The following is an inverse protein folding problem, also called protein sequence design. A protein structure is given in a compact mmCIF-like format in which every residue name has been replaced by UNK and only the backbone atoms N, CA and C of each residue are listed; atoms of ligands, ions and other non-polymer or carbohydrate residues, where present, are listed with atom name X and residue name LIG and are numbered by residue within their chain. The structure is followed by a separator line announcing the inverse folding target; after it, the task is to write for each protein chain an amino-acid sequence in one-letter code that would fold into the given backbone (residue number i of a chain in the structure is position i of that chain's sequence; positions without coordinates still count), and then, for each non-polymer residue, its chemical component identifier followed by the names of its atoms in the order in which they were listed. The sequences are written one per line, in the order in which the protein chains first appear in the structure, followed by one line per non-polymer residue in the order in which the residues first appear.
data_IF_307179129729
#
_entry.id   IF_307179129729
#
_cell.length_a   1.000
_cell.length_b   1.000
_cell.length_c   1.000
_cell.angle_alpha   90.00
_cell.angle_beta   90.00
_cell.angle_gamma   90.00
#
_symmetry.space_group_name_H-M   'P 1'
#
loop_
_entity.id
_entity.type
_entity.pdbx_description
1 polymer ?
#
# COMPACT_ATOMS: atom_id res chain seq x y z
N UNK A 1 14.21 -6.54 15.93
CA UNK A 1 14.15 -4.93 16.98
C UNK A 1 13.08 -5.12 17.30
N UNK A 2 12.62 -4.39 18.91
CA UNK A 2 11.75 -4.20 19.34
C UNK A 2 11.51 -2.89 19.45
N UNK A 3 10.20 -2.66 19.12
CA UNK A 3 10.14 -1.15 18.71
C UNK A 3 8.87 -0.17 19.94
N UNK A 4 8.76 0.31 20.71
CA UNK A 4 7.88 0.84 21.31
C UNK A 4 6.91 1.04 20.87
N UNK A 5 6.83 1.56 19.87
CA UNK A 5 5.64 2.38 18.49
C UNK A 5 4.68 1.49 17.88
N UNK A 6 5.50 -0.02 18.20
CA UNK A 6 4.37 -1.23 17.29
C UNK A 6 3.69 -1.55 18.32
N UNK A 7 3.52 -1.54 19.71
CA UNK A 7 2.54 -2.44 20.57
C UNK A 7 2.43 -1.17 21.78
N UNK A 8 2.87 -0.26 21.82
CA UNK A 8 2.26 0.92 22.63
C UNK A 8 1.27 1.78 22.74
N UNK A 9 0.85 1.74 21.16
CA UNK A 9 -0.22 2.21 20.53
C UNK A 9 -1.48 0.98 21.04
N UNK A 10 -1.46 0.35 21.57
CA UNK A 10 -2.21 -0.96 22.03
C UNK A 10 -2.41 -1.35 23.25
N UNK A 11 -1.49 -0.66 24.44
CA UNK A 11 -1.79 -0.39 25.81
C UNK A 11 -2.60 -0.41 25.83
N UNK A 12 -3.53 -0.48 26.71
CA UNK A 12 -4.88 0.02 27.92
C UNK A 12 -6.18 0.08 26.80
N UNK A 13 -6.08 -0.16 25.20
CA UNK A 13 -7.10 -0.22 24.53
C UNK A 13 -7.83 -1.14 25.13
N UNK A 14 -8.94 -0.89 24.85
CA UNK A 14 -10.42 -2.08 24.71
C UNK A 14 -9.82 -2.65 23.22
N UNK A 15 -10.40 -4.39 24.05
CA UNK A 15 -10.76 -5.17 22.36
C UNK A 15 -9.67 -6.14 22.04
N UNK A 16 -10.18 -7.44 21.58
CA UNK A 16 -9.49 -8.44 21.94
C UNK A 16 -8.12 -8.50 20.61
N UNK A 17 -8.23 -7.73 19.67
CA UNK A 17 -7.13 -7.12 18.90
C UNK A 17 -6.23 -6.93 19.75
N UNK A 18 -6.14 -5.69 20.57
CA UNK A 18 -4.92 -5.02 21.22
C UNK A 18 -4.71 -5.74 22.30
N UNK A 19 -5.32 -6.70 23.31
CA UNK A 19 -5.15 -7.43 24.14
C UNK A 19 -4.41 -8.55 23.66
N UNK A 20 -4.49 -9.26 22.04
CA UNK A 20 -3.78 -10.21 21.54
C UNK A 20 -2.13 -9.62 21.51
N UNK A 21 -2.42 -8.32 20.90
CA UNK A 21 -1.06 -7.64 20.61
C UNK A 21 -0.77 -7.48 21.81
N UNK A 22 -0.78 -7.04 23.16
CA UNK A 22 -0.45 -6.64 24.12
C UNK A 22 0.61 -8.22 24.43
N UNK A 23 -0.60 -9.06 24.56
CA UNK A 23 -0.11 -10.43 25.45
C UNK A 23 1.00 -11.02 24.13
N UNK A 24 1.24 -11.00 23.06
CA UNK A 24 2.14 -11.99 22.70
C UNK A 24 3.51 -10.77 22.12
N UNK A 25 3.55 -9.71 22.89
CA UNK A 25 4.68 -8.99 23.12
C UNK A 25 5.32 -9.60 24.49
N UNK A 26 4.27 -9.46 25.46
CA UNK A 26 4.46 -9.98 26.82
C UNK A 26 5.39 -11.14 26.81
N UNK A 27 4.51 -12.27 26.36
CA UNK A 27 5.31 -13.85 25.93
C UNK A 27 6.33 -13.86 25.33
N UNK A 28 6.28 -12.72 24.47
CA UNK A 28 7.77 -13.08 23.91
C UNK A 28 9.15 -12.08 23.94
N UNK A 29 8.51 -11.33 25.20
CA UNK A 29 9.52 -10.15 25.91
C UNK A 29 10.93 -10.78 25.70
N UNK A 30 11.31 -11.64 26.70
CA UNK A 30 12.87 -11.62 26.69
C UNK A 30 13.51 -11.91 25.24
N UNK A 31 12.67 -12.98 24.20
CA UNK A 31 13.18 -13.15 23.04
C UNK A 31 13.53 -12.25 22.46
N UNK A 32 12.41 -11.49 22.48
CA UNK A 32 12.77 -9.97 21.47
C UNK A 32 13.48 -8.78 21.72
N UNK A 33 13.72 -8.92 23.45
CA UNK A 33 14.84 -8.43 23.83
C UNK A 33 16.29 -8.26 23.72
N UNK A 34 16.78 -9.76 24.10
CA UNK A 34 17.81 -10.40 23.42
C UNK A 34 18.52 -10.33 21.60
N UNK A 35 17.05 -10.70 21.74
CA UNK A 35 17.58 -10.09 19.82
C UNK A 35 17.58 -8.91 19.50
N UNK A 36 16.92 -7.93 20.34
CA UNK A 36 17.19 -6.50 20.20
C UNK A 36 18.83 -6.09 20.97
N UNK A 37 19.23 -6.63 21.53
CA UNK A 37 20.69 -5.61 22.16
C UNK A 37 21.60 -6.83 21.21
N UNK A 38 21.15 -7.84 20.79
CA UNK A 38 22.72 -9.08 20.31
C UNK A 38 22.63 -7.70 19.03
N UNK A 39 21.90 -7.37 17.95
CA UNK A 39 21.77 -6.51 17.26
C UNK A 39 22.55 -5.41 17.31
N UNK A 40 22.06 -4.62 18.17
CA UNK A 40 22.79 -3.12 18.73
C UNK A 40 24.25 -3.66 19.33
N UNK A 41 24.19 -4.12 19.98
CA UNK A 41 25.31 -4.92 20.06
C UNK A 41 27.24 -5.18 18.76
N UNK A 42 26.20 -5.68 17.96
CA UNK A 42 26.89 -5.41 16.97
C UNK A 42 27.38 -4.38 15.75
N UNK A 43 26.31 -3.50 15.93
CA UNK A 43 27.10 -2.30 15.23
C UNK A 43 27.92 -1.45 15.36
N UNK A 44 28.58 -1.62 14.53
CA UNK A 44 29.88 -1.00 14.14
C UNK A 44 30.17 1.35 14.74
N UNK A 45 28.41 1.58 14.92
CA UNK A 45 28.07 2.48 15.53
C UNK A 45 27.49 2.57 16.74
N UNK A 46 28.54 3.53 17.35
CA UNK A 46 27.87 4.14 19.18
C UNK A 46 27.40 5.43 18.69
N UNK A 47 26.45 5.41 19.63
CA UNK A 47 25.79 6.82 20.13
C UNK A 47 26.87 7.43 20.57
N UNK A 48 27.61 8.63 20.27
CA UNK A 48 28.21 9.45 21.32
C UNK A 48 27.59 10.42 22.07
N UNK A 49 26.64 10.59 21.93
CA UNK A 49 25.97 11.51 22.80
C UNK A 49 24.73 11.84 22.41
N UNK A 50 23.52 12.35 23.22
CA UNK A 50 22.39 13.07 23.13
C UNK A 50 22.16 14.34 23.25
N UNK A 51 21.27 15.47 22.21
CA UNK A 51 20.72 16.67 22.95
C UNK A 51 19.32 16.50 22.84
N UNK A 52 18.74 17.14 24.02
CA UNK A 52 17.52 17.21 23.78
C UNK A 52 16.73 18.76 23.80
N UNK A 53 16.83 19.31 22.46
CA UNK A 53 16.64 20.55 22.38
C UNK A 53 16.26 21.06 20.94
N UNK A 54 15.83 22.38 20.72
CA UNK A 54 15.49 22.64 19.30
C UNK A 54 16.85 22.64 18.05
N UNK A 55 15.99 22.28 17.09
CA UNK A 55 17.46 22.25 16.28
C UNK A 55 18.20 23.50 16.08
N UNK A 56 17.87 24.44 15.82
CA UNK A 56 18.18 25.78 15.37
C UNK A 56 18.98 26.29 16.79
N UNK A 57 18.88 26.25 17.72
CA UNK A 57 19.77 26.26 18.87
C UNK A 57 20.89 25.46 18.93
N UNK A 58 20.79 23.83 18.40
CA UNK A 58 21.62 22.79 18.57
C UNK A 58 22.75 22.76 17.04
N UNK A 59 22.26 23.50 16.24
CA UNK A 59 23.25 24.01 15.22
C UNK A 59 24.33 25.05 15.39
N UNK A 60 23.65 25.95 16.26
CA UNK A 60 25.10 26.87 16.75
C UNK A 60 25.61 26.19 17.51
N UNK A 61 26.00 25.12 18.03
CA UNK A 61 26.44 24.47 19.12
C UNK A 61 27.47 23.26 18.41
N UNK A 62 27.03 22.71 17.59
CA UNK A 62 28.18 21.90 16.74
C UNK A 62 28.89 22.72 15.88
N UNK A 63 30.20 21.78 16.19
CA UNK A 63 31.27 22.38 15.32
C UNK A 63 31.24 22.60 13.97
N UNK A 64 31.82 23.80 13.40
CA UNK A 64 31.25 24.09 12.28
C UNK A 64 32.10 23.56 10.88
N UNK A 65 33.25 22.49 11.28
CA UNK A 65 33.89 21.36 10.38
C UNK A 65 32.95 19.91 10.60
N UNK A 66 31.85 20.18 11.68
CA UNK A 66 31.52 18.69 11.26
C UNK A 66 30.65 18.04 10.40
N UNK A 67 30.53 17.17 9.93
CA UNK A 67 29.04 16.79 9.23
C UNK A 67 28.22 16.97 10.03
N UNK A 68 26.94 17.31 8.97
CA UNK A 68 25.79 17.42 9.62
C UNK A 68 24.71 16.45 8.81
N UNK A 69 24.11 15.43 9.37
CA UNK A 69 22.82 14.75 8.69
C UNK A 69 21.43 15.64 9.12
N UNK A 70 20.48 15.93 8.33
CA UNK A 70 19.04 15.93 8.50
C UNK A 70 17.98 15.44 8.23
N UNK A 71 16.73 15.53 8.38
CA UNK A 71 15.58 15.39 8.09
C UNK A 71 14.34 16.01 8.69
N UNK A 72 14.66 17.12 8.40
CA UNK A 72 13.53 17.61 9.28
C UNK A 72 11.80 17.22 8.82
N UNK A 73 11.02 17.65 9.85
CA UNK A 73 9.65 17.47 9.91
C UNK A 73 9.07 18.38 8.61
N UNK A 74 8.42 17.60 7.73
CA UNK A 74 7.92 18.43 6.58
C UNK A 74 6.57 18.50 6.88
N UNK A 75 5.82 18.30 7.75
CA UNK A 75 3.83 18.64 8.38
C UNK A 75 3.81 18.85 9.33
N UNK A 76 2.97 20.20 9.60
CA UNK A 76 2.84 19.99 10.99
C UNK A 76 1.59 18.91 12.00
N UNK A 77 2.01 18.48 13.10
CA UNK A 77 0.96 17.69 13.91
C UNK A 77 0.68 16.33 13.17
N UNK A 78 2.08 15.89 12.66
CA UNK A 78 2.17 14.56 11.99
C UNK A 78 2.83 13.50 13.04
N UNK A 79 3.88 14.74 13.64
CA UNK A 79 5.00 13.96 14.12
C UNK A 79 4.11 13.68 15.89
N UNK A 80 3.51 14.56 16.49
CA UNK A 80 3.03 14.87 17.77
C UNK A 80 1.35 13.55 18.01
N UNK A 81 1.77 13.77 16.82
CA UNK A 81 0.74 12.16 17.08
C UNK A 81 1.36 10.91 16.89
N UNK A 82 2.34 10.87 16.37
CA UNK A 82 3.10 9.48 15.95
C UNK A 82 4.00 8.99 17.43
N UNK A 83 4.30 10.10 18.12
CA UNK A 83 4.44 9.95 19.67
C UNK A 83 3.93 10.03 20.80
N UNK A 84 2.15 10.31 20.65
CA UNK A 84 1.21 10.11 21.75
C UNK A 84 1.31 8.72 22.09
N UNK A 85 1.32 7.87 21.97
CA UNK A 85 1.48 6.48 22.50
C UNK A 85 2.83 6.18 24.15
N UNK A 86 3.90 7.36 23.12
CA UNK A 86 5.16 7.06 24.13
C UNK A 86 4.68 7.46 25.40
N UNK A 87 3.94 9.12 25.30
CA UNK A 87 4.46 10.36 26.18
C UNK A 87 2.87 9.85 27.13
N UNK A 88 2.33 9.19 26.73
CA UNK A 88 0.84 8.03 27.94
C UNK A 88 2.07 7.24 28.89
N UNK A 89 3.15 6.49 28.49
CA UNK A 89 3.84 5.55 29.07
C UNK A 89 5.31 5.89 29.47
N UNK A 90 6.08 7.09 28.99
CA UNK A 90 7.15 7.79 29.79
C UNK A 90 6.87 9.12 29.60
N UNK A 91 7.58 9.33 30.89
CA UNK A 91 7.54 10.52 31.61
C UNK A 91 9.33 11.04 31.37
N UNK A 92 9.42 12.28 30.64
CA UNK A 92 10.82 12.71 30.35
C UNK A 92 10.92 14.32 30.13
N UNK A 93 11.92 14.94 30.24
CA UNK A 93 11.60 16.01 30.11
C UNK A 93 11.98 16.46 28.91
N UNK A 94 11.00 16.25 28.04
CA UNK A 94 10.60 17.00 27.09
C UNK A 94 10.95 18.25 26.21
N UNK A 95 11.77 18.87 25.24
CA UNK A 95 12.23 19.85 24.98
C UNK A 95 10.73 20.88 24.55
N UNK A 96 10.76 22.20 24.34
CA UNK A 96 10.03 23.36 24.14
C UNK A 96 10.72 23.66 22.93
N UNK A 97 10.23 23.52 22.01
CA UNK A 97 10.17 23.84 20.44
C UNK A 97 9.33 24.97 19.72
N UNK A 98 9.59 25.43 18.83
CA UNK A 98 8.74 25.96 18.09
C UNK A 98 8.74 25.05 16.63
N UNK A 99 7.72 24.59 15.98
CA UNK A 99 7.12 24.31 14.37
C UNK A 99 7.68 25.03 14.16
N UNK A 100 8.56 24.10 13.05
CA UNK A 100 9.31 25.15 11.75
C UNK A 100 8.51 25.56 10.52
N UNK A 101 8.40 26.73 10.81
CA UNK A 101 7.33 27.38 9.29
C UNK A 101 8.31 26.89 8.06
N UNK A 102 7.55 27.82 6.81
CA UNK A 102 8.23 27.36 5.38
C UNK A 102 9.39 28.37 5.61
N UNK A 103 9.66 29.37 5.91
CA UNK A 103 10.64 30.06 5.94
C UNK A 103 11.56 29.55 7.19
N UNK A 104 11.40 29.54 7.94
CA UNK A 104 12.61 28.51 9.38
C UNK A 104 13.18 26.99 8.58
N UNK A 105 12.14 26.41 7.62
CA UNK A 105 12.86 25.85 6.61
C UNK A 105 14.22 26.43 6.00
N UNK A 106 14.23 27.41 5.22
CA UNK A 106 15.00 27.69 4.61
C UNK A 106 16.51 28.09 5.06
N UNK A 107 16.14 28.88 6.79
CA UNK A 107 17.61 29.71 7.61
C UNK A 107 17.85 28.15 8.10
N UNK A 108 17.03 27.00 8.61
CA UNK A 108 17.73 25.88 8.77
C UNK A 108 18.28 25.05 7.65
N UNK A 109 18.12 25.00 7.16
CA UNK A 109 18.34 24.68 5.26
C UNK A 109 19.94 25.10 5.22
N UNK A 110 19.83 26.70 5.16
CA UNK A 110 21.32 27.57 4.98
C UNK A 110 22.24 26.59 6.13
N UNK A 111 22.05 27.10 7.26
CA UNK A 111 22.80 26.62 8.62
C UNK A 111 23.35 25.05 8.31
N UNK A 112 22.60 24.56 7.73
CA UNK A 112 23.21 23.22 7.53
C UNK A 112 24.42 22.89 6.45
N UNK A 113 23.67 23.93 5.44
CA UNK A 113 24.45 24.07 3.70
C UNK A 113 25.88 24.88 3.96
N UNK A 114 26.05 25.39 4.92
CA UNK A 114 27.45 26.17 5.45
C UNK A 114 28.37 25.05 5.82
N UNK A 115 28.11 23.72 5.63
CA UNK A 115 29.26 22.81 6.48
C UNK A 115 29.59 22.71 5.22
N UNK A 116 30.99 21.83 5.70
CA UNK A 116 31.58 21.06 4.65
C UNK A 116 31.24 19.85 4.40
N UNK A 117 30.35 19.07 5.21
CA UNK A 117 30.16 17.87 4.86
C UNK A 117 28.25 18.12 5.06
N UNK A 118 27.77 17.61 4.75
CA UNK A 118 26.13 17.80 4.89
C UNK A 118 25.31 17.15 4.45
N UNK A 119 24.22 16.45 4.51
CA UNK A 119 23.18 16.01 3.74
C UNK A 119 21.66 15.88 4.78
N UNK A 120 20.94 16.70 3.29
CA UNK A 120 19.34 16.72 3.81
C UNK A 120 18.31 16.54 2.67
N UNK A 121 17.03 15.80 3.40
CA UNK A 121 16.32 15.79 2.19
C UNK A 121 14.94 16.72 2.60
N UNK A 122 14.12 17.02 1.46
CA UNK A 122 13.09 17.49 1.77
C UNK A 122 11.39 17.22 0.91
N UNK A 123 10.00 16.99 1.22
CA UNK A 123 9.53 17.33 0.53
C UNK A 123 8.92 17.99 -0.42
N UNK A 124 9.39 19.15 -0.70
CA UNK A 124 9.86 20.19 -1.57
C UNK A 124 10.92 20.19 -2.30
N UNK A 125 10.80 20.53 -3.68
CA UNK A 125 11.59 20.76 -4.76
C UNK A 125 12.21 22.47 -4.25
N UNK A 126 13.37 22.55 -3.72
CA UNK A 126 14.05 23.82 -3.52
C UNK A 126 15.15 24.05 -4.52
N UNK A 127 14.77 24.98 -5.58
CA UNK A 127 15.61 25.56 -6.73
C UNK A 127 16.94 25.89 -6.24
N UNK A 128 17.17 26.70 -5.22
CA UNK A 128 18.52 27.34 -4.46
C UNK A 128 19.12 25.81 -4.44
N UNK A 129 18.78 24.98 -3.50
CA UNK A 129 19.49 23.68 -3.13
C UNK A 129 19.83 22.75 -4.52
N UNK A 130 19.63 22.78 -6.18
CA UNK A 130 20.00 22.09 -7.14
C UNK A 130 21.08 21.89 -7.56
N UNK A 131 22.09 23.05 -7.25
CA UNK A 131 23.36 22.25 -7.59
C UNK A 131 23.81 20.93 -6.95
N UNK A 132 23.19 20.96 -5.05
CA UNK A 132 23.47 20.09 -4.54
C UNK A 132 22.56 18.71 -4.49
N UNK A 133 21.53 18.99 -5.62
CA UNK A 133 20.57 17.87 -5.43
C UNK A 133 21.41 16.40 -5.74
N UNK A 134 21.47 15.23 -5.19
CA UNK A 134 22.48 13.99 -5.01
C UNK A 134 21.15 13.26 -5.26
N UNK A 135 19.76 13.35 -4.94
CA UNK A 135 18.90 12.33 -5.86
C UNK A 135 17.32 12.66 -5.20
N UNK A 136 16.06 12.01 -5.40
CA UNK A 136 15.42 12.03 -5.19
C UNK A 136 14.78 10.45 -5.38
N UNK A 137 14.02 10.31 -4.27
CA UNK A 137 13.24 9.14 -3.26
C UNK A 137 12.01 9.64 -3.14
N UNK A 138 11.43 8.49 -4.02
CA UNK A 138 9.87 8.15 -3.84
C UNK A 138 9.38 6.50 -3.35
N UNK A 139 9.09 6.63 -2.00
CA UNK A 139 8.92 5.30 -1.16
C UNK A 139 7.67 4.33 -2.13
N UNK A 140 6.66 5.30 -2.48
CA UNK A 140 5.64 4.51 -2.72
C UNK A 140 5.47 5.38 -4.24
N UNK A 141 4.53 4.67 -5.34
CA UNK A 141 4.14 5.04 -6.67
C UNK A 141 3.36 6.75 -6.33
N UNK A 142 2.33 6.72 -5.27
CA UNK A 142 1.62 7.67 -4.31
C UNK A 142 2.23 8.63 -3.65
N UNK A 143 3.80 8.48 -3.46
CA UNK A 143 4.34 8.71 -2.36
C UNK A 143 4.68 10.48 -2.70
N UNK A 144 4.98 11.37 -1.69
CA UNK A 144 5.32 12.78 -2.96
C UNK A 144 7.16 12.43 -2.42
N UNK A 145 7.54 12.99 -3.72
CA UNK A 145 9.09 12.81 -4.10
C UNK A 145 9.56 13.25 -2.59
N UNK A 146 10.93 12.85 -2.50
CA UNK A 146 12.02 13.46 -1.67
C UNK A 146 12.81 13.69 -2.03
N UNK A 147 13.61 15.25 -2.03
CA UNK A 147 14.55 15.44 -3.24
C UNK A 147 15.89 15.69 -2.34
N UNK A 148 16.77 14.89 -2.11
CA UNK A 148 17.98 14.80 -1.28
C UNK A 148 18.98 15.73 -2.05
N UNK A 149 19.53 16.22 -1.15
CA UNK A 149 20.63 17.46 -1.02
C UNK A 149 21.62 16.84 -0.70
N UNK A 150 23.22 17.10 -0.73
CA UNK A 150 24.22 17.23 -0.32
C UNK A 150 25.59 17.84 -1.42
N UNK A 151 26.23 18.30 0.07
CA UNK A 151 27.40 18.81 -0.38
C UNK A 151 28.35 17.70 -1.33
N UNK A 152 28.32 16.42 -0.85
CA UNK A 152 29.62 15.69 -1.22
C UNK A 152 28.69 14.43 -1.46
N UNK A 153 28.15 13.91 -2.60
CA UNK A 153 27.65 12.58 -3.25
C UNK A 153 27.74 12.22 -4.82
N UNK A 154 27.69 10.91 -4.89
CA UNK A 154 27.04 10.20 -5.84
C UNK A 154 25.32 10.55 -6.29
N UNK A 155 25.22 11.03 -7.60
CA UNK A 155 23.93 11.24 -7.83
C UNK A 155 23.26 10.20 -8.07
N UNK A 156 21.96 9.63 -7.12
CA UNK A 156 21.20 7.93 -7.57
C UNK A 156 19.77 8.94 -7.17
N UNK A 157 19.15 8.31 -8.22
CA UNK A 157 17.91 8.61 -8.56
C UNK A 157 17.51 7.12 -7.87
N UNK A 158 16.04 6.98 -6.59
CA UNK A 158 15.97 6.12 -5.81
C UNK A 158 14.08 6.18 -6.26
N UNK A 159 13.70 5.32 -7.30
CA UNK A 159 12.73 5.11 -7.75
C UNK A 159 11.86 4.09 -7.29
N UNK A 160 10.84 4.09 -7.04
CA UNK A 160 9.66 2.66 -6.11
C UNK A 160 10.03 1.62 -7.18
N UNK A 161 10.47 0.59 -6.93
CA UNK A 161 11.00 -0.70 -7.63
C UNK A 161 9.54 -1.57 -7.74
N UNK A 162 8.87 -1.99 -8.79
CA UNK A 162 7.98 -3.28 -8.37
C UNK A 162 8.62 -4.45 -9.06
N UNK A 163 9.12 -5.22 -8.23
CA UNK A 163 9.51 -6.97 -9.26
C UNK A 163 8.31 -7.31 -9.67
N UNK A 164 8.93 -7.86 -10.77
CA UNK A 164 7.75 -8.43 -11.95
C UNK A 164 8.48 -10.10 -12.33
N UNK A 165 7.65 -10.88 -12.12
CA UNK A 165 8.25 -12.46 -11.89
C UNK A 165 6.94 -12.91 -13.55
N UNK A 166 7.59 -14.21 -14.39
CA UNK A 166 6.88 -14.34 -15.22
C UNK A 166 5.38 -15.77 -14.83
N UNK A 167 4.85 -15.05 -15.08
CA UNK A 167 2.99 -16.39 -15.27
C UNK A 167 3.68 -17.24 -15.74
N UNK A 168 3.82 -18.44 -15.83
CA UNK A 168 3.22 -19.56 -17.01
C UNK A 168 2.27 -20.20 -17.10
N UNK A 169 1.24 -19.92 -16.06
CA UNK A 169 -0.03 -20.76 -16.53
C UNK A 169 -0.24 -19.88 -17.89
N UNK A 170 -1.16 -20.83 -18.60
CA UNK A 170 -2.18 -20.24 -20.09
C UNK A 170 -3.04 -19.37 -19.70
N UNK A 171 -3.34 -18.54 -20.77
CA UNK A 171 -4.31 -17.17 -20.26
C UNK A 171 -5.23 -17.66 -21.66
N UNK A 172 -6.59 -16.89 -20.97
CA UNK A 172 -7.67 -17.60 -21.86
C UNK A 172 -7.61 -16.03 -22.87
N UNK A 173 -7.56 -16.94 -24.28
CA UNK A 173 -7.46 -15.95 -25.57
C UNK A 173 -8.31 -16.02 -26.44
N UNK A 174 -8.91 -14.80 -27.34
CA UNK A 174 -9.74 -14.91 -28.56
C UNK A 174 -9.95 -16.28 -29.04
N UNK A 175 -11.45 -16.68 -29.38
CA UNK A 175 -11.12 -17.95 -29.62
C UNK A 175 -11.34 -18.69 -28.93
N UNK A 176 -10.75 -18.82 -27.42
CA UNK A 176 -11.03 -19.69 -26.40
C UNK A 176 -12.30 -20.29 -26.03
N UNK A 177 -12.72 -21.31 -25.77
CA UNK A 177 -14.26 -21.49 -24.45
C UNK A 177 -14.17 -21.40 -23.58
N UNK A 178 -14.63 -20.83 -22.51
CA UNK A 178 -14.36 -20.56 -20.98
C UNK A 178 -14.98 -22.57 -20.36
N UNK A 179 -14.25 -23.57 -19.20
CA UNK A 179 -14.79 -24.66 -19.53
C UNK A 179 -14.69 -24.53 -17.94
N UNK A 180 -15.61 -24.80 -17.01
CA UNK A 180 -15.67 -25.38 -15.61
C UNK A 180 -14.77 -26.62 -15.38
N UNK A 181 -14.60 -26.64 -13.59
CA UNK A 181 -15.03 -25.97 -13.13
C UNK A 181 -13.95 -24.92 -12.64
N UNK A 182 -14.62 -23.60 -12.00
CA UNK A 182 -13.09 -22.86 -11.62
C UNK A 182 -12.49 -23.33 -10.45
N UNK A 183 -11.20 -22.65 -10.77
CA UNK A 183 -10.00 -22.50 -9.27
C UNK A 183 -9.21 -21.74 -9.43
N UNK A 184 -9.33 -20.94 -7.55
CA UNK A 184 -8.06 -20.19 -7.70
C UNK A 184 -6.70 -20.55 -7.02
N UNK A 185 -6.17 -19.85 -7.90
CA UNK A 185 -4.63 -19.59 -7.63
C UNK A 185 -3.70 -18.71 -6.74
N UNK A 186 -2.90 -18.65 -5.53
CA UNK A 186 -2.10 -17.90 -4.68
C UNK A 186 -0.81 -17.09 -6.26
N UNK A 187 -1.03 -16.04 -6.25
CA UNK A 187 0.01 -15.41 -6.76
C UNK A 187 1.15 -14.91 -6.11
N UNK A 188 2.21 -14.94 -6.52
CA UNK A 188 3.41 -14.44 -5.94
C UNK A 188 3.44 -12.79 -5.79
N UNK A 189 4.30 -11.60 -5.22
CA UNK A 189 3.83 -10.62 -5.82
C UNK A 189 4.28 -9.95 -6.37
N UNK A 190 5.44 -10.97 -7.62
CA UNK A 190 6.25 -10.54 -8.53
C UNK A 190 5.40 -10.82 -9.87
N UNK A 191 4.62 -11.56 -9.56
CA UNK A 191 3.49 -12.31 -10.69
C UNK A 191 2.26 -11.28 -10.55
N UNK A 192 1.55 -11.14 -9.56
CA UNK A 192 0.45 -10.30 -9.55
C UNK A 192 0.81 -8.89 -9.94
N UNK A 193 1.79 -8.27 -9.94
CA UNK A 193 3.04 -7.31 -10.44
C UNK A 193 2.84 -7.08 -11.80
N UNK A 194 3.18 -8.85 -12.25
CA UNK A 194 3.42 -8.70 -13.87
C UNK A 194 1.84 -8.32 -14.31
N UNK A 195 0.79 -9.46 -13.76
CA UNK A 195 -0.19 -9.39 -14.39
C UNK A 195 -0.97 -7.66 -14.35
N UNK A 196 -0.65 -7.36 -13.35
CA UNK A 196 -1.42 -5.71 -12.82
C UNK A 196 -0.82 -4.73 -14.54
N UNK A 197 0.46 -4.69 -14.33
CA UNK A 197 1.21 -3.77 -15.25
C UNK A 197 0.80 -4.16 -16.74
N UNK A 198 -0.03 -5.52 -17.22
CA UNK A 198 -0.67 -5.38 -18.38
C UNK A 198 -1.98 -5.24 -18.70
N UNK A 199 -2.79 -5.72 -17.82
CA UNK A 199 -4.13 -5.92 -17.75
C UNK A 199 -5.22 -4.92 -16.74
N UNK A 200 -4.11 -3.82 -16.02
CA UNK A 200 -5.03 -2.66 -15.28
C UNK A 200 -4.96 -1.60 -16.02
N UNK A 201 -5.93 -0.80 -15.68
CA UNK A 201 -5.64 0.42 -16.50
C UNK A 201 -4.97 1.27 -15.97
N UNK A 202 -3.80 1.96 -16.52
CA UNK A 202 -2.70 2.24 -16.20
C UNK A 202 -2.84 3.84 -15.69
N UNK A 203 -3.73 4.38 -15.50
CA UNK A 203 -4.19 5.53 -14.97
C UNK A 203 -4.48 5.29 -13.12
N UNK A 204 -4.77 3.66 -12.66
CA UNK A 204 -4.99 3.33 -11.62
C UNK A 204 -3.75 3.19 -10.71
N UNK A 205 -3.59 3.77 -10.23
CA UNK A 205 -2.40 3.95 -9.42
C UNK A 205 -2.12 2.31 -8.48
N UNK A 206 -1.11 2.28 -8.18
CA UNK A 206 -0.94 0.52 -7.81
C UNK A 206 -0.65 0.38 -6.05
N UNK A 207 -2.09 -0.17 -5.99
CA UNK A 207 -1.70 -0.34 -4.60
C UNK A 207 -1.34 -1.77 -3.67
N UNK A 208 -0.85 -1.52 -2.43
CA UNK A 208 -0.12 -3.10 -1.78
C UNK A 208 -1.21 -3.92 -1.59
N UNK A 209 -1.36 -5.40 -2.14
CA UNK A 209 -2.17 -6.38 -1.83
C UNK A 209 -1.64 -7.17 -0.72
N UNK A 210 -2.58 -7.46 0.34
CA UNK A 210 -1.99 -8.59 1.26
C UNK A 210 -2.24 -9.98 1.13
N UNK A 211 -3.22 -10.35 -0.09
CA UNK A 211 -3.38 -11.73 -0.81
C UNK A 211 -4.02 -11.11 -2.50
N UNK A 212 -3.12 -11.73 -3.57
CA UNK A 212 -3.65 -11.38 -4.95
C UNK A 212 -3.24 -13.38 -5.57
N UNK A 213 -4.71 -13.30 -5.98
CA UNK A 213 -5.34 -14.52 -6.38
C UNK A 213 -5.24 -13.98 -8.09
N UNK A 214 -5.16 -15.74 -8.65
CA UNK A 214 -5.48 -15.99 -10.18
C UNK A 214 -6.99 -16.64 -10.21
N UNK A 215 -7.99 -16.18 -11.10
CA UNK A 215 -9.07 -16.80 -11.31
C UNK A 215 -8.72 -18.02 -12.54
N UNK A 216 -8.74 -19.42 -12.17
CA UNK A 216 -8.68 -20.13 -13.77
C UNK A 216 -9.37 -21.08 -13.98
N UNK A 217 -10.08 -21.33 -15.05
CA UNK A 217 -10.68 -22.38 -15.92
C UNK A 217 -10.12 -23.47 -15.43
N UNK A 218 -11.03 -24.79 -16.02
CA UNK A 218 -11.15 -26.23 -15.83
C UNK A 218 -9.78 -26.67 -16.59
N UNK A 219 -9.37 -25.94 -17.70
CA UNK A 219 -8.01 -26.10 -18.07
C UNK A 219 -7.05 -25.62 -17.39
N UNK A 220 -6.70 -24.91 -16.41
CA UNK A 220 -6.03 -23.92 -16.22
C UNK A 220 -5.50 -22.95 -16.87
N UNK A 221 -6.50 -22.45 -17.30
CA UNK A 221 -5.96 -21.12 -17.95
C UNK A 221 -6.81 -20.00 -17.43
N UNK A 222 -5.92 -18.60 -17.25
CA UNK A 222 -5.89 -17.74 -16.39
C UNK A 222 -7.03 -16.38 -17.02
N UNK A 223 -8.18 -16.33 -16.61
CA UNK A 223 -9.05 -15.88 -16.67
C UNK A 223 -9.38 -14.49 -16.42
N UNK A 224 -8.91 -14.33 -15.14
CA UNK A 224 -8.26 -12.76 -14.69
C UNK A 224 -7.83 -13.11 -13.19
N UNK A 225 -7.71 -11.92 -12.35
CA UNK A 225 -7.11 -11.71 -11.13
C UNK A 225 -7.85 -10.64 -9.92
N UNK A 226 -7.86 -11.32 -8.70
CA UNK A 226 -8.07 -10.58 -8.04
C UNK A 226 -7.10 -10.34 -6.84
N UNK A 227 -7.04 -9.25 -5.70
CA UNK A 227 -6.46 -8.56 -5.06
C UNK A 227 -7.42 -8.15 -3.86
N UNK A 228 -6.79 -8.73 -2.42
CA UNK A 228 -7.41 -7.97 -1.42
C UNK A 228 -6.12 -7.62 -0.30
N UNK A 229 -7.50 -6.86 0.55
CA UNK A 229 -6.27 -6.35 1.88
C UNK A 229 -7.54 -5.89 3.35
N UNK A 230 -6.91 -6.26 4.00
CA UNK A 230 -7.37 -5.58 5.13
C UNK A 230 -8.70 -4.27 5.03
N UNK A 231 -9.94 -3.93 5.34
CA UNK A 231 -10.55 -2.55 5.11
C UNK A 231 -9.60 -2.02 6.69
N UNK A 232 -9.49 -0.80 6.48
CA UNK A 232 -8.74 -0.45 7.43
C UNK A 232 -9.83 0.47 8.66
N UNK A 233 -11.26 0.40 8.17
CA UNK A 233 -12.42 0.89 8.60
C UNK A 233 -13.25 -0.03 9.74
N UNK A 234 -13.46 -1.07 9.10
CA UNK A 234 -14.25 -2.10 9.21
C UNK A 234 -13.61 -3.58 9.51
N UNK A 235 -13.29 -3.96 10.83
CA UNK A 235 -12.43 -5.10 10.98
C UNK A 235 -12.99 -6.67 10.40
N UNK A 236 -14.55 -6.77 10.14
CA UNK A 236 -14.66 -8.30 9.34
C UNK A 236 -15.13 -8.04 7.59
N UNK A 237 -14.27 -6.93 7.36
CA UNK A 237 -14.25 -6.68 5.91
C UNK A 237 -13.18 -6.87 5.48
N UNK A 238 -13.24 -7.38 3.79
CA UNK A 238 -12.15 -7.07 3.03
C UNK A 238 -11.95 -6.00 1.90
N UNK A 239 -11.33 -5.24 1.46
CA UNK A 239 -11.15 -4.46 0.50
C UNK A 239 -10.89 -4.95 -0.95
N UNK A 240 -11.29 -5.19 -1.85
CA UNK A 240 -10.78 -5.31 -3.43
C UNK A 240 -10.46 -4.85 -3.75
N UNK A 241 -9.09 -4.61 -3.68
CA UNK A 241 -7.98 -3.68 -3.99
C UNK A 241 -7.77 -3.44 -5.63
N UNK A 242 -7.78 -4.64 -6.22
CA UNK A 242 -7.63 -4.74 -7.65
C UNK A 242 -8.57 -5.97 -8.02
N UNK A 243 -9.05 -6.13 -9.16
CA UNK A 243 -9.71 -7.37 -10.19
C UNK A 243 -9.95 -6.67 -11.64
N UNK A 244 -9.36 -7.38 -12.02
CA UNK A 244 -9.42 -7.21 -13.74
C UNK A 244 -9.05 -8.62 -14.27
N UNK A 245 -9.95 -8.54 -15.42
CA UNK A 245 -10.27 -9.34 -16.73
C UNK A 245 -8.77 -10.00 -17.82
N UNK A 246 -8.26 -10.67 -18.18
CA UNK A 246 -6.98 -10.74 -18.64
C UNK A 246 -7.52 -10.76 -20.21
N UNK A 247 -6.96 -9.81 -20.58
CA UNK A 247 -7.77 -9.57 -21.99
C UNK A 247 -6.65 -10.17 -22.96
N UNK A 248 -6.79 -10.23 -24.70
CA UNK A 248 -8.05 -9.83 -25.17
C UNK A 248 -9.25 -11.96 -24.73
N UNK A 249 -10.20 -11.46 -24.76
CA UNK A 249 -11.05 -12.83 -24.95
C UNK A 249 -12.43 -12.33 -25.98
N UNK A 250 -13.47 -12.99 -25.51
CA UNK A 250 -14.30 -13.23 -26.60
C UNK A 250 -15.37 -12.81 -25.40
N UNK A 251 -15.53 -12.68 -24.27
CA UNK A 251 -16.09 -12.72 -23.31
C UNK A 251 -16.15 -11.07 -22.82
N UNK A 252 -17.22 -10.13 -23.36
CA UNK A 252 -17.09 -8.83 -23.06
C UNK A 252 -17.27 -8.13 -21.64
N UNK A 253 -17.95 -9.11 -20.74
CA UNK A 253 -18.42 -9.24 -19.30
C UNK A 253 -17.62 -10.09 -18.48
N UNK A 254 -16.19 -10.66 -18.89
CA UNK A 254 -15.91 -11.42 -18.48
C UNK A 254 -15.40 -10.89 -16.97
N UNK A 255 -15.03 -9.38 -16.36
CA UNK A 255 -14.68 -9.01 -15.45
C UNK A 255 -15.83 -8.92 -13.93
N UNK A 256 -17.18 -9.39 -14.75
CA UNK A 256 -18.18 -9.52 -13.92
C UNK A 256 -17.96 -10.88 -12.84
N UNK A 257 -17.64 -12.54 -13.76
CA UNK A 257 -16.90 -13.36 -13.55
C UNK A 257 -15.77 -13.19 -12.13
N UNK A 258 -14.80 -12.34 -12.24
CA UNK A 258 -13.82 -11.41 -11.74
C UNK A 258 -14.54 -11.00 -10.69
N UNK A 259 -15.47 -10.81 -10.16
CA UNK A 259 -16.21 -9.95 -9.09
C UNK A 259 -16.70 -10.96 -8.43
N UNK A 260 -17.67 -11.77 -9.06
CA UNK A 260 -18.00 -13.06 -8.15
C UNK A 260 -17.12 -13.76 -7.86
N UNK A 261 -16.07 -14.53 -8.61
CA UNK A 261 -15.16 -15.42 -8.26
C UNK A 261 -14.38 -14.48 -6.76
N UNK A 262 -14.32 -13.49 -6.52
CA UNK A 262 -13.64 -12.64 -5.62
C UNK A 262 -14.50 -12.63 -4.35
N UNK A 263 -15.87 -12.87 -4.44
CA UNK A 263 -17.08 -12.71 -3.08
C UNK A 263 -17.38 -14.16 -3.18
N UNK A 264 -16.83 -15.09 -3.79
CA UNK A 264 -16.83 -16.43 -3.25
C UNK A 264 -16.87 -17.07 -1.89
N UNK A 265 -17.44 -18.42 -1.57
CA UNK A 265 -16.57 -18.61 -0.27
C UNK A 265 -15.41 -19.56 -0.38
N UNK A 266 -14.54 -19.66 -1.37
CA UNK A 266 -13.66 -19.99 -1.61
C UNK A 266 -12.88 -18.77 -1.02
N UNK A 267 -13.03 -17.76 -1.92
CA UNK A 267 -11.97 -16.40 -1.87
C UNK A 267 -12.44 -15.92 -0.24
N UNK A 268 -13.54 -15.99 0.48
CA UNK A 268 -13.42 -15.44 1.78
C UNK A 268 -12.91 -16.67 2.67
N UNK A 269 -12.83 -17.73 2.23
CA UNK A 269 -11.57 -18.70 3.48
C UNK A 269 -10.43 -18.37 3.14
N UNK A 270 -9.49 -17.67 1.61
CA UNK A 270 -8.58 -17.32 1.04
C UNK A 270 -8.39 -16.34 2.27
N UNK A 271 -9.50 -15.14 1.96
CA UNK A 271 -8.96 -13.77 2.96
C UNK A 271 -9.24 -13.77 4.49
N UNK A 272 -9.65 -14.76 5.27
CA UNK A 272 -9.98 -15.14 6.58
C UNK A 272 -8.35 -15.62 6.80
N UNK A 273 -7.78 -16.81 5.85
CA UNK A 273 -6.59 -17.31 6.11
C UNK A 273 -5.56 -15.95 6.12
N UNK A 274 -5.36 -15.39 4.84
CA UNK A 274 -4.04 -14.43 4.79
C UNK A 274 -4.05 -13.58 5.69
N UNK A 275 -5.68 -13.05 6.53
CA UNK A 275 -5.77 -11.69 7.39
C UNK A 275 -6.24 -12.54 8.40
N UNK A 276 -5.99 -13.62 8.68
CA UNK A 276 -6.17 -14.19 10.65
C UNK A 276 -7.47 -13.73 11.37
N UNK A 277 -8.45 -13.06 10.64
CA UNK A 277 -9.82 -12.57 10.65
C UNK A 277 -10.80 -13.12 10.07
N UNK A 278 -11.86 -13.35 11.04
CA UNK A 278 -13.31 -12.89 10.04
C UNK A 278 -13.92 -12.26 9.05
N UNK A 279 -14.46 -12.91 7.97
CA UNK A 279 -14.28 -11.93 6.53
C UNK A 279 -15.88 -12.01 6.74
N UNK A 280 -16.70 -11.27 6.93
CA UNK A 280 -18.02 -11.28 6.27
C UNK A 280 -18.99 -10.48 5.01
N UNK A 281 -17.91 -9.46 4.86
CA UNK A 281 -18.49 -8.61 4.14
C UNK A 281 -16.84 -7.83 2.87
N UNK A 282 -17.33 -7.45 1.78
CA UNK A 282 -16.10 -6.70 1.05
C UNK A 282 -17.23 -5.80 0.55
N UNK A 283 -15.38 -4.35 0.37
CA UNK A 283 -16.13 -3.21 -0.07
C UNK A 283 -14.83 -2.64 -1.42
N UNK A 284 -15.10 -1.67 -1.99
CA UNK A 284 -14.38 -1.62 -3.20
C UNK A 284 -14.46 -0.32 -3.53
N UNK A 285 -13.87 0.92 -4.30
CA UNK A 285 -13.84 1.60 -4.86
C UNK A 285 -13.45 1.85 -6.51
N UNK A 286 -14.48 2.15 -7.14
CA UNK A 286 -14.04 2.71 -8.74
C UNK A 286 -14.20 3.98 -8.31
N UNK A 287 -13.46 4.01 -9.62
CA UNK A 287 -13.02 5.68 -10.62
C UNK A 287 -13.54 5.47 -11.80
N UNK A 288 -14.90 6.02 -12.15
CA UNK A 288 -15.68 6.67 -13.46
C UNK A 288 -15.92 7.85 -13.71
N UNK A 289 -16.03 7.50 -15.00
CA UNK A 289 -16.85 8.49 -15.73
C UNK A 289 -18.31 8.94 -15.55
N UNK A 290 -18.71 7.64 -15.22
CA UNK A 290 -20.12 7.50 -14.97
C UNK A 290 -20.83 6.82 -13.79
N UNK A 291 -21.89 7.63 -13.35
CA UNK A 291 -22.27 7.64 -12.22
C UNK A 291 -22.50 6.70 -11.51
N UNK A 292 -22.47 5.52 -12.04
CA UNK A 292 -22.56 3.65 -11.61
C UNK A 292 -21.60 3.29 -12.39
N UNK A 293 -20.59 2.04 -12.10
CA UNK A 293 -19.37 1.21 -12.56
C UNK A 293 -20.88 0.41 -13.37
N UNK A 294 -19.90 0.09 -14.82
CA UNK A 294 -20.84 -0.93 -15.35
C UNK A 294 -20.23 -2.35 -14.47
N UNK A 295 -19.54 -2.55 -14.19
CA UNK A 295 -18.48 -3.85 -12.90
C UNK A 295 -19.34 -4.26 -12.39
N UNK A 296 -19.49 -3.22 -11.54
CA UNK A 296 -19.50 -3.92 -10.20
C UNK A 296 -21.51 -3.60 -10.16
N UNK A 297 -22.32 -2.87 -10.77
CA UNK A 297 -23.96 -2.93 -10.98
C UNK A 297 -24.31 -4.31 -11.16
N UNK A 298 -25.18 -4.37 -10.21
CA UNK A 298 -25.84 -6.01 -9.47
C UNK A 298 -25.09 -7.10 -9.59
N UNK A 299 -24.16 -6.62 -8.59
CA UNK A 299 -22.77 -7.68 -7.99
C UNK A 299 -23.12 -6.76 -6.72
N UNK A 300 -22.52 -6.09 -6.43
CA UNK A 300 -22.05 -4.96 -5.41
C UNK A 300 -23.46 -3.84 -4.94
N UNK A 301 -23.63 -3.54 -3.94
CA UNK A 301 -24.66 -2.52 -3.53
C UNK A 301 -23.69 -1.30 -3.53
N UNK A 302 -23.93 -0.44 -4.04
CA UNK A 302 -23.53 0.86 -4.38
C UNK A 302 -23.67 1.59 -3.09
N UNK A 303 -23.24 2.55 -2.15
CA UNK A 303 -23.08 2.18 -0.45
C UNK A 303 -22.45 4.64 -1.07
N UNK A 304 -21.62 4.73 -1.71
CA UNK A 304 -21.31 5.80 -1.40
C UNK A 304 -21.06 6.35 -2.92
N UNK A 305 -21.35 7.88 -3.20
CA UNK A 305 -21.30 8.39 -4.89
C UNK A 305 -20.54 9.48 -4.25
N UNK A 306 -19.16 9.88 -4.72
CA UNK A 306 -18.82 11.57 -4.53
C UNK A 306 -17.77 11.92 -6.04
N UNK A 307 -17.72 12.96 -5.74
CA UNK A 307 -16.56 13.64 -7.09
C UNK A 307 -15.17 12.59 -6.77
N UNK A 308 -14.46 12.26 -7.99
CA UNK A 308 -13.13 12.13 -7.66
C UNK A 308 -11.98 12.54 -7.05
N UNK A 309 -11.40 12.23 -6.48
CA UNK A 309 -9.82 13.44 -6.32
C UNK A 309 -8.74 12.65 -7.24
N UNK A 310 -9.01 11.67 -8.46
CA UNK A 310 -8.44 11.16 -8.93
C UNK A 310 -8.46 12.19 -10.39
N UNK A 311 -7.51 12.35 -10.91
CA UNK A 311 -7.26 13.05 -12.31
C UNK A 311 -7.98 11.94 -13.36
N UNK A 312 -8.59 12.70 -14.50
CA UNK A 312 -9.23 11.86 -15.17
C UNK A 312 -10.99 11.36 -15.32
N UNK A 313 -11.50 11.37 -14.28
CA UNK A 313 -12.43 10.56 -13.80
C UNK A 313 -13.53 11.58 -13.00
N UNK A 314 -14.64 11.18 -13.17
CA UNK A 314 -15.35 12.58 -12.55
C UNK A 314 -15.78 11.70 -11.15
N UNK A 315 -16.13 10.67 -11.29
CA UNK A 315 -16.98 9.87 -9.97
C UNK A 315 -16.06 8.96 -9.10
N UNK A 316 -15.78 8.90 -7.15
CA UNK A 316 -15.39 7.70 -7.23
C UNK A 316 -16.52 7.14 -6.07
N UNK A 317 -16.54 5.84 -6.35
CA UNK A 317 -17.83 5.54 -6.33
C UNK A 317 -17.43 4.38 -5.24
N UNK A 318 -18.11 4.13 -3.83
CA UNK A 318 -17.86 3.20 -3.05
C UNK A 318 -19.15 1.67 -3.12
N UNK A 319 -18.55 0.44 -3.53
CA UNK A 319 -19.47 -0.92 -3.65
C UNK A 319 -18.95 -1.77 -2.04
N UNK A 320 -20.47 -2.09 -1.82
CA UNK A 320 -19.82 -3.12 -0.49
C UNK A 320 -20.96 -4.27 -0.98
N UNK A 321 -20.94 -5.32 -0.59
CA UNK A 321 -21.34 -6.68 -0.62
C UNK A 321 -21.08 -7.53 0.35
N UNK A 322 -22.08 -8.62 0.46
CA UNK A 322 -21.51 -9.47 1.43
C UNK A 322 -20.82 -10.89 0.36
N UNK A 323 -19.82 -11.19 1.48
CA UNK A 323 -18.79 -12.30 0.87
C UNK A 323 -19.11 -13.70 1.33
N UNK A 324 -18.91 -15.05 0.57
CA UNK A 324 -19.11 -16.76 0.81
C UNK A 324 -20.58 -16.93 0.39
N UNK A 325 -21.76 -15.67 -0.10
CA UNK A 325 -23.08 -16.07 -0.32
C UNK A 325 -23.22 -17.10 -1.44
N UNK A 326 -22.15 -17.60 -1.77
CA UNK A 326 -21.96 -17.81 -3.33
C UNK A 326 -20.56 -19.16 -3.54
N UNK A 327 -21.07 -19.95 -4.05
CA UNK A 327 -19.65 -21.05 -4.26
C UNK A 327 -18.76 -20.76 -5.83
N UNK A 328 -17.76 -21.01 -6.16
CA UNK A 328 -17.26 -20.35 -7.54
C UNK A 328 -17.80 -21.12 -8.42
N UNK A 329 -18.74 -22.56 -8.66
CA UNK A 329 -20.04 -22.97 -9.15
C UNK A 329 -20.77 -22.04 -9.54
N UNK A 330 -21.11 -21.60 -8.86
CA UNK A 330 -22.43 -20.68 -8.74
C UNK A 330 -22.33 -19.60 -9.26
N UNK A 331 -20.84 -18.82 -9.14
CA UNK A 331 -20.59 -17.92 -9.41
C UNK A 331 -20.24 -17.81 -11.13
N UNK A 332 -19.92 -18.99 -11.39
CA UNK A 332 -19.53 -19.59 -13.35
C UNK A 332 -21.01 -19.34 -13.61
N UNK A 333 -22.03 -20.27 -13.36
CA UNK A 333 -23.77 -20.50 -13.57
C UNK A 333 -24.18 -19.24 -13.54
N UNK A 334 -24.40 -18.26 -12.44
CA UNK A 334 -24.88 -16.71 -12.36
C UNK A 334 -24.05 -15.94 -13.40
N UNK A 335 -22.83 -16.22 -14.06
CA UNK A 335 -22.50 -15.12 -15.10
C UNK A 335 -22.42 -15.45 -16.26
N UNK A 336 -22.34 -17.13 -16.18
CA UNK A 336 -22.76 -17.55 -17.55
C UNK A 336 -24.06 -17.73 -18.33
N UNK A 337 -24.98 -17.43 -17.52
CA UNK A 337 -26.60 -16.91 -17.67
C UNK A 337 -26.52 -15.69 -17.54
N UNK A 338 -26.18 -14.86 -17.37
CA UNK A 338 -26.42 -13.22 -17.02
C UNK A 338 -25.33 -12.93 -18.48
N UNK A 339 -24.38 -12.76 -18.37
CA UNK A 339 -23.05 -12.42 -18.81
C UNK A 339 -22.36 -13.37 -20.04
N UNK A 340 -22.24 -14.42 -20.33
CA UNK A 340 -21.39 -15.26 -20.29
C UNK A 340 -21.84 -15.55 -21.98
N UNK A 341 -22.17 -14.44 -22.41
CA UNK A 341 -22.41 -14.71 -24.22
C UNK A 341 -21.18 -14.20 -24.77
N UNK A 342 -20.60 -14.69 -25.58
CA UNK A 342 -19.47 -14.26 -26.25
C UNK A 342 -20.10 -13.52 -27.57
N UNK A 343 -18.82 -12.30 -28.03
CA UNK A 343 -18.88 -11.39 -28.81
C UNK A 343 -18.66 -12.66 -30.28
N UNK A 344 -19.28 -12.75 -31.40
CA UNK A 344 -19.05 -12.97 -32.37
C UNK A 344 -18.65 -12.46 -33.27
N UNK A 345 -16.85 -11.96 -32.97
CA UNK A 345 -16.37 -11.15 -34.51
C UNK A 345 -16.82 -11.98 -35.75
N UNK A 346 -17.35 -11.55 -36.43
CA UNK A 346 -17.41 -12.05 -37.99
C UNK A 346 -15.68 -11.42 -38.42
N UNK A 347 -14.99 -12.07 -38.82
CA UNK A 347 -13.74 -12.06 -39.26
C UNK A 347 -14.53 -11.44 -40.84
N UNK A 348 -14.27 -9.86 -40.80
CA UNK A 348 -14.45 -8.84 -42.39
C UNK A 348 -12.97 -9.39 -42.81
N UNK A 349 -12.90 -10.26 -43.61
CA UNK A 349 -11.61 -10.87 -44.46
C UNK A 349 -11.18 -9.35 -45.27
N UNK A 350 -10.26 -8.71 -44.82
CA UNK A 350 -8.95 -7.97 -45.79
C UNK A 350 -8.10 -7.78 -45.80
#
# INVERSE_FOLDING_TARGET
MMLGTRFLASVGRDGLWHERVVRSYRDQWKAKHAETVDRLSRTDVALASYEVEDVRSWLQKVPRDAPVCSFPPFYSNGYEKLYEPLNTHFDWDAPEYEPLSDADVVGVLGAITDRPYWLTASNHDVPELHPYLRGVIKATPRAAPFYVYASVARTRIVAPRQPIEPVKAPRLRAGDELVGPLTLALLKPGQFNALRSRYLNPRIAPGAANLAVAVKDGKGKILGVFAMAPSSYTPDEAYLLSDFAVAPTDYPRLSKLIVLAATSSEAQLLCQRAFSRRIRAVSTTAFSNNPVSMKYRGLLRLTKRGPSNEDGWKYQLQYQGAMGGHTLADALQTWAKRWGARTTTKQTGV
#
